data_IF_812184535103
#
_entry.id   IF_812184535103
#
_cell.length_a   1.000
_cell.length_b   1.000
_cell.length_c   1.000
_cell.angle_alpha   90.00
_cell.angle_beta   90.00
_cell.angle_gamma   90.00
#
_symmetry.space_group_name_H-M   'P 1'
#
loop_
_entity.id
_entity.type
_entity.pdbx_description
1 polymer ?
#
# COMPACT_ATOMS: atom_id res chain seq x y z
N UNK A 1 -20.37 5.00 -9.62
CA UNK A 1 -18.90 5.14 -9.63
C UNK A 1 -17.94 3.64 -8.87
N UNK A 2 -16.97 3.19 -9.94
CA UNK A 2 -16.21 1.87 -9.59
C UNK A 2 -14.88 2.64 -8.67
N UNK A 3 -15.55 1.92 -7.33
CA UNK A 3 -13.94 1.11 -6.31
C UNK A 3 -13.32 0.14 -6.68
N UNK A 4 -11.95 0.73 -6.79
CA UNK A 4 -10.82 -0.18 -7.20
C UNK A 4 -10.56 -0.65 -5.45
N UNK A 5 -10.56 0.19 -4.65
CA UNK A 5 -10.09 -0.30 -3.63
C UNK A 5 -11.07 -0.85 -2.75
N UNK A 6 -12.26 -0.70 -3.13
CA UNK A 6 -13.37 -1.21 -2.28
C UNK A 6 -13.18 -0.38 -0.48
N UNK A 7 -13.00 -1.29 0.34
CA UNK A 7 -12.49 -0.52 1.84
C UNK A 7 -12.01 0.85 1.86
N UNK A 8 -11.07 0.77 1.20
CA UNK A 8 -9.77 1.87 1.40
C UNK A 8 -10.82 2.87 0.33
N UNK A 9 -11.11 2.88 -0.29
CA UNK A 9 -12.00 4.45 -1.13
C UNK A 9 -13.19 4.42 0.03
N UNK A 10 -13.63 3.60 0.38
CA UNK A 10 -14.66 3.86 1.37
C UNK A 10 -14.19 5.03 2.81
N UNK A 11 -13.25 4.18 3.35
CA UNK A 11 -12.09 4.59 4.38
C UNK A 11 -11.70 6.38 3.90
N UNK A 12 -11.54 6.45 2.88
CA UNK A 12 -10.51 7.94 2.45
C UNK A 12 -12.07 8.53 2.15
N UNK A 13 -13.07 8.22 1.97
CA UNK A 13 -14.35 8.67 1.31
C UNK A 13 -14.98 9.54 2.42
N UNK A 14 -14.65 9.38 3.62
CA UNK A 14 -15.51 9.22 5.47
C UNK A 14 -14.12 9.77 5.65
N UNK A 15 -12.91 10.27 5.45
CA UNK A 15 -11.95 10.63 6.13
C UNK A 15 -12.10 12.73 5.43
N UNK A 16 -12.41 12.21 4.15
CA UNK A 16 -12.19 13.59 3.15
C UNK A 16 -14.22 14.13 3.70
N UNK A 17 -15.09 13.62 4.46
CA UNK A 17 -16.13 14.43 4.54
C UNK A 17 -17.13 15.16 3.91
N UNK A 18 -16.64 14.51 2.09
CA UNK A 18 -17.47 15.14 1.42
C UNK A 18 -16.59 15.99 -0.14
N UNK A 19 -15.42 16.32 0.51
CA UNK A 19 -14.62 17.63 0.39
C UNK A 19 -13.66 16.48 -0.71
N UNK A 20 -14.26 16.41 -2.31
CA UNK A 20 -13.77 15.78 -3.29
C UNK A 20 -12.05 16.19 -3.32
N UNK A 21 -11.43 17.55 -3.21
CA UNK A 21 -10.27 17.29 -3.25
C UNK A 21 -9.79 17.09 -2.32
N UNK A 22 -10.11 17.22 -0.87
CA UNK A 22 -9.30 16.12 -0.07
C UNK A 22 -9.25 15.06 0.17
N UNK A 23 -10.52 14.40 -0.22
CA UNK A 23 -10.71 13.05 -0.86
C UNK A 23 -9.32 12.47 -1.86
N UNK A 24 -9.10 12.95 -2.94
CA UNK A 24 -8.05 12.62 -3.57
C UNK A 24 -6.58 13.08 -3.18
N UNK A 25 -6.14 13.94 -2.19
CA UNK A 25 -4.90 14.41 -1.43
C UNK A 25 -4.61 13.43 -0.62
N UNK A 26 -5.89 12.70 0.07
CA UNK A 26 -5.45 11.44 0.83
C UNK A 26 -5.36 10.31 0.13
N UNK A 27 -5.91 10.00 -1.54
CA UNK A 27 -5.53 9.08 -2.18
C UNK A 27 -4.62 9.31 -2.74
N UNK A 28 -3.91 10.37 -2.73
CA UNK A 28 -2.59 10.77 -3.11
C UNK A 28 -1.15 10.49 -1.83
N UNK A 29 -1.63 11.09 -0.68
CA UNK A 29 -0.78 10.39 0.59
C UNK A 29 -0.87 9.09 0.82
N UNK A 30 -1.64 8.19 0.87
CA UNK A 30 -1.42 6.74 0.95
C UNK A 30 -0.68 6.57 0.24
N UNK A 31 -0.94 6.65 -1.19
CA UNK A 31 -0.24 5.56 -2.50
C UNK A 31 1.15 6.37 -1.94
N UNK A 32 2.13 7.52 -2.04
CA UNK A 32 3.05 7.93 -2.06
C UNK A 32 3.75 7.01 -1.00
N UNK A 33 2.82 7.31 0.45
CA UNK A 33 3.25 6.62 1.46
C UNK A 33 3.46 4.82 1.03
N UNK A 34 2.70 4.52 0.60
CA UNK A 34 2.69 3.16 0.17
C UNK A 34 3.98 2.79 -0.80
N UNK A 35 4.71 3.38 -1.75
CA UNK A 35 5.44 3.37 -2.48
C UNK A 35 6.63 3.44 -2.19
N UNK A 36 7.04 4.73 -0.93
CA UNK A 36 8.21 4.64 -0.17
C UNK A 36 8.42 3.52 0.70
N UNK A 37 7.18 2.58 0.95
CA UNK A 37 7.76 1.45 1.81
C UNK A 37 7.85 -0.09 1.13
N UNK A 38 7.61 0.01 -0.32
CA UNK A 38 7.78 -0.56 -1.50
C UNK A 38 8.90 -0.19 -1.92
N UNK A 39 9.87 0.64 -1.92
CA UNK A 39 11.16 1.33 -2.35
C UNK A 39 12.06 0.55 -0.95
N UNK A 40 11.68 0.99 0.03
CA UNK A 40 12.66 -0.06 0.68
C UNK A 40 12.44 -1.03 1.11
N UNK A 41 11.60 -2.17 1.04
CA UNK A 41 11.46 -3.20 0.78
C UNK A 41 12.89 -3.39 -0.68
N UNK A 42 12.60 -3.18 -1.95
CA UNK A 42 13.80 -2.93 -2.76
C UNK A 42 14.96 -3.07 -2.73
N UNK A 43 15.11 -1.96 -1.39
CA UNK A 43 16.63 -1.24 -1.45
C UNK A 43 17.04 -2.25 -0.23
N UNK A 44 16.35 -2.85 0.49
CA UNK A 44 16.58 -3.90 1.92
C UNK A 44 17.83 -4.91 1.50
N UNK A 45 18.49 -4.45 2.06
CA UNK A 45 19.93 -5.59 2.21
C UNK A 45 19.82 -6.86 2.96
N UNK A 46 18.85 -6.80 4.53
CA UNK A 46 19.16 -7.48 5.56
C UNK A 46 17.52 -7.93 5.86
N UNK A 47 17.62 -9.00 6.48
CA UNK A 47 16.08 -9.55 7.11
C UNK A 47 15.41 -8.34 7.60
N UNK A 48 16.12 -7.41 9.04
CA UNK A 48 15.77 -6.78 9.89
C UNK A 48 15.27 -5.26 8.67
N UNK A 49 15.96 -5.08 8.25
CA UNK A 49 15.00 -4.13 7.32
C UNK A 49 14.17 -4.80 6.36
N UNK A 50 14.24 -5.99 5.89
CA UNK A 50 12.55 -5.93 4.90
C UNK A 50 11.95 -6.00 5.85
N UNK A 51 12.14 -6.90 6.75
CA UNK A 51 10.92 -7.06 8.13
C UNK A 51 10.05 -5.80 8.17
N UNK A 52 10.78 -4.65 8.47
CA UNK A 52 10.59 -3.05 9.20
C UNK A 52 9.39 -2.62 7.81
N UNK A 53 10.19 -3.07 6.94
CA UNK A 53 9.54 -2.20 5.94
C UNK A 53 8.09 -3.05 5.46
N UNK A 54 8.12 -4.10 5.67
CA UNK A 54 6.99 -5.04 5.31
C UNK A 54 6.30 -5.13 6.14
N UNK A 55 6.51 -4.69 7.68
CA UNK A 55 5.13 -4.59 8.59
C UNK A 55 4.73 -2.95 8.64
N UNK A 56 5.74 -1.93 8.76
CA UNK A 56 5.14 -1.01 8.11
C UNK A 56 3.99 -0.58 7.21
N UNK A 57 4.16 -1.33 5.78
CA UNK A 57 3.88 -1.11 4.56
C UNK A 57 2.21 -2.08 5.22
N UNK A 58 2.04 -2.77 5.99
CA UNK A 58 0.90 -3.72 6.32
C UNK A 58 -0.18 -3.08 7.47
N UNK A 59 1.07 -2.25 7.72
CA UNK A 59 0.14 -1.10 9.18
C UNK A 59 -0.40 0.09 8.68
N UNK A 60 0.24 0.49 7.08
CA UNK A 60 0.07 1.16 6.21
C UNK A 60 -1.38 0.66 5.90
N UNK A 61 -1.62 -0.35 5.53
CA UNK A 61 -2.99 -0.77 4.46
C UNK A 61 -4.10 -1.43 5.69
N UNK A 62 -3.88 -2.05 6.41
CA UNK A 62 -4.48 -1.79 7.22
C UNK A 62 -4.90 -0.73 8.07
N UNK A 63 -4.57 0.20 8.02
CA UNK A 63 -5.16 1.27 8.73
C UNK A 63 -5.93 2.45 7.69
N UNK A 64 -6.12 1.75 6.36
CA UNK A 64 -6.84 2.01 5.35
C UNK A 64 -7.61 1.24 4.96
N UNK A 65 -7.62 0.21 5.38
CA UNK A 65 -8.53 -0.85 4.70
C UNK A 65 -8.03 -1.57 3.51
N UNK A 66 -7.05 -1.26 3.19
CA UNK A 66 -6.77 -2.30 1.96
C UNK A 66 -6.13 -3.69 2.20
N UNK A 67 -7.07 -4.76 2.15
CA UNK A 67 -6.79 -5.46 2.78
C UNK A 67 -6.15 -6.48 1.66
N UNK A 68 -5.79 -6.14 0.20
CA UNK A 68 -5.65 -6.82 -0.25
C UNK A 68 -3.86 -6.51 -0.08
N UNK A 69 -3.52 -5.31 -0.21
CA UNK A 69 -2.30 -4.78 0.26
C UNK A 69 -1.67 -5.24 1.51
N UNK A 70 -2.64 -5.45 2.57
CA UNK A 70 -1.97 -5.77 3.75
C UNK A 70 -1.79 -7.22 3.75
N UNK A 71 -2.56 -8.34 2.99
CA UNK A 71 -2.33 -9.33 2.62
C UNK A 71 -1.00 -9.87 1.69
N UNK A 72 -0.63 -8.70 0.84
CA UNK A 72 1.07 -8.53 -0.03
C UNK A 72 1.56 -8.02 1.03
N UNK A 73 1.35 -7.39 2.01
CA UNK A 73 2.70 -7.35 2.64
C UNK A 73 2.93 -7.92 3.71
N UNK A 74 1.94 -8.73 4.32
CA UNK A 74 2.29 -10.12 5.00
C UNK A 74 3.23 -10.87 4.04
N UNK A 75 2.65 -11.48 3.57
CA UNK A 75 3.58 -12.37 2.24
C UNK A 75 4.85 -11.75 2.07
N UNK A 76 4.84 -10.32 2.13
CA UNK A 76 6.60 -9.99 1.87
C UNK A 76 7.23 -10.23 3.39
N UNK A 77 6.59 -9.93 4.45
CA UNK A 77 7.02 -10.39 5.93
C UNK A 77 7.77 -11.55 5.94
N UNK A 78 6.86 -12.56 5.33
CA UNK A 78 6.89 -14.36 5.74
C UNK A 78 8.14 -14.57 4.58
N UNK A 79 8.56 -13.59 3.48
CA UNK A 79 9.24 -14.43 2.47
C UNK A 79 10.83 -14.03 2.53
N UNK A 80 11.51 -14.64 1.90
CA UNK A 80 12.50 -14.25 1.92
C UNK A 80 13.10 -12.19 1.02
N UNK A 81 13.96 -11.91 2.11
CA UNK A 81 14.12 -10.63 1.41
C UNK A 81 14.37 -10.38 0.02
N UNK A 82 14.17 -10.09 -0.68
CA UNK A 82 14.07 -9.27 -2.45
C UNK A 82 13.58 -10.55 -3.05
N UNK A 83 12.68 -11.08 -2.43
CA UNK A 83 11.48 -12.35 -3.54
C UNK A 83 11.08 -10.99 -4.13
N UNK A 84 11.41 -11.57 -5.66
CA UNK A 84 11.03 -10.76 -6.78
C UNK A 84 9.42 -11.12 -6.94
N UNK A 85 8.88 -12.01 -7.01
CA UNK A 85 7.24 -12.13 -6.98
C UNK A 85 6.26 -11.19 -6.15
N UNK A 86 6.59 -11.51 -4.58
CA UNK A 86 5.90 -10.44 -3.77
C UNK A 86 6.19 -8.94 -3.94
N UNK A 87 7.37 -8.57 -4.44
CA UNK A 87 7.70 -7.15 -4.83
C UNK A 87 7.04 -6.60 -6.31
N UNK A 88 7.14 -7.74 -7.31
CA UNK A 88 6.17 -7.02 -8.05
C UNK A 88 4.61 -7.43 -8.07
N UNK A 89 4.11 -8.33 -7.71
CA UNK A 89 2.73 -7.67 -6.66
C UNK A 89 2.39 -6.93 -6.04
N UNK A 90 3.03 -6.62 -5.30
CA UNK A 90 3.07 -5.09 -4.44
C UNK A 90 2.98 -4.19 -5.67
N UNK A 91 4.02 -3.98 -6.44
CA UNK A 91 4.32 -2.97 -7.40
C UNK A 91 2.90 -2.55 -8.46
N UNK A 92 2.57 -4.11 -9.08
CA UNK A 92 1.12 -3.76 -9.93
C UNK A 92 -0.39 -3.25 -8.97
N UNK A 93 -0.26 -3.68 -7.92
CA UNK A 93 -1.40 -3.36 -6.94
C UNK A 93 -1.35 -1.72 -7.01
N UNK A 94 0.00 -0.82 -6.75
CA UNK A 94 0.06 0.46 -6.11
C UNK A 94 0.21 0.76 -7.86
N UNK A 95 0.39 0.33 -9.33
CA UNK A 95 0.68 0.83 -10.33
C UNK A 95 -1.32 1.00 -10.24
N UNK A 96 -1.86 0.38 -10.46
CA UNK A 96 -3.58 0.08 -10.28
C UNK A 96 -4.13 0.97 -9.51
N UNK A 97 -3.92 1.17 -8.69
CA UNK A 97 -4.27 2.35 -7.78
C UNK A 97 -3.95 3.92 -8.34
N UNK A 98 -2.91 4.14 -8.70
CA UNK A 98 -2.45 5.29 -9.00
C UNK A 98 -3.05 5.63 -10.72
N UNK A 99 -3.59 4.51 -11.40
CA UNK A 99 -4.43 4.57 -12.49
C UNK A 99 -5.69 5.27 -12.31
N UNK A 100 -6.25 5.51 -11.20
CA UNK A 100 -7.47 5.99 -10.47
C UNK A 100 -7.73 7.32 -9.93
N UNK A 101 -6.46 7.53 -10.20
CA UNK A 101 -6.25 8.93 -9.40
C UNK A 101 -6.63 10.42 -10.22
#
# INVERSE_FOLDING_TARGET
MAYLGGALDATIAAAAGGDEALYRELRRAFLESAERQLDLLRRSRCDGNWRIAGLRLKGLASSFHDEALSALAEEAVDAAPSEPTVLRRIDAHLAELALTL
#
